data_IF_266755889851
#
_entry.id   IF_266755889851
#
_cell.length_a   1.000
_cell.length_b   1.000
_cell.length_c   1.000
_cell.angle_alpha   90.00
_cell.angle_beta   90.00
_cell.angle_gamma   90.00
#
_symmetry.space_group_name_H-M   'P 1'
#
loop_
_entity.id
_entity.type
_entity.pdbx_description
1 polymer ?
#
# COMPACT_ATOMS: atom_id res chain seq x y z
N UNK A 1 17.21 -19.66 -31.66
CA UNK A 1 16.56 -18.48 -30.88
C UNK A 1 15.16 -18.37 -30.83
N UNK A 2 14.72 -18.15 -29.65
CA UNK A 2 13.26 -18.06 -29.22
C UNK A 2 13.27 -16.39 -29.26
N UNK A 3 12.18 -15.85 -29.78
CA UNK A 3 11.49 -14.88 -29.36
C UNK A 3 10.02 -14.59 -29.17
N UNK A 4 9.34 -13.83 -28.16
CA UNK A 4 7.95 -13.21 -28.17
C UNK A 4 8.30 -11.74 -27.92
N UNK A 5 7.08 -11.28 -28.33
CA UNK A 5 6.91 -10.05 -27.12
C UNK A 5 5.32 -9.42 -27.69
N UNK A 6 5.13 -8.84 -27.08
CA UNK A 6 3.53 -8.22 -27.29
C UNK A 6 3.19 -6.52 -27.09
N UNK A 7 2.53 -6.27 -28.17
CA UNK A 7 2.55 -4.75 -28.55
C UNK A 7 0.95 -4.49 -27.79
N UNK A 8 0.40 -3.48 -27.02
CA UNK A 8 -0.53 -2.97 -26.09
C UNK A 8 -1.15 -1.64 -26.50
N UNK A 9 -1.79 -1.31 -26.55
CA UNK A 9 -2.17 -0.09 -26.46
C UNK A 9 -3.94 0.25 -26.29
N UNK A 10 -4.58 1.12 -25.37
CA UNK A 10 -5.85 1.47 -24.90
C UNK A 10 -5.73 2.78 -25.16
N UNK A 11 -7.26 2.91 -25.47
CA UNK A 11 -7.89 4.64 -25.10
C UNK A 11 -9.81 3.72 -24.16
N UNK A 12 -9.80 4.91 -23.14
CA UNK A 12 -11.20 5.31 -22.91
C UNK A 12 -12.16 6.10 -23.20
N UNK A 13 -13.23 6.15 -22.55
CA UNK A 13 -14.00 7.48 -22.79
C UNK A 13 -13.53 8.74 -22.12
N UNK A 14 -12.93 8.40 -21.15
CA UNK A 14 -12.13 9.84 -21.10
C UNK A 14 -10.45 10.10 -21.33
N UNK A 15 -10.61 10.08 -22.63
CA UNK A 15 -9.32 10.38 -23.75
C UNK A 15 -8.34 9.76 -22.90
N UNK A 16 -8.08 8.95 -22.32
CA UNK A 16 -6.71 8.87 -21.80
C UNK A 16 -5.73 7.36 -22.66
N UNK A 17 -5.50 8.16 -23.27
CA UNK A 17 -3.94 6.74 -23.82
C UNK A 17 -3.29 6.29 -22.93
N UNK A 18 -3.37 5.19 -23.11
CA UNK A 18 -2.29 4.13 -22.71
C UNK A 18 -1.22 2.93 -23.93
N UNK A 19 -0.39 2.72 -23.53
CA UNK A 19 0.04 1.83 -24.23
C UNK A 19 1.79 0.79 -23.24
N UNK A 20 2.25 -0.02 -24.10
CA UNK A 20 3.42 -0.64 -23.90
C UNK A 20 3.60 -1.59 -24.64
N UNK A 21 4.92 -2.02 -24.40
CA UNK A 21 5.75 -3.31 -25.17
C UNK A 21 6.49 -4.36 -24.36
N UNK A 22 6.06 -5.14 -24.21
CA UNK A 22 7.24 -6.58 -24.11
C UNK A 22 8.19 -7.34 -25.09
N UNK A 23 9.13 -7.49 -24.59
CA UNK A 23 10.18 -8.62 -25.50
C UNK A 23 10.82 -9.77 -25.02
N UNK A 24 10.97 -10.76 -24.87
CA UNK A 24 11.19 -11.79 -24.84
C UNK A 24 12.53 -12.49 -25.69
N UNK A 25 14.20 -12.22 -25.65
CA UNK A 25 14.67 -13.00 -26.35
C UNK A 25 15.33 -13.94 -25.83
N UNK A 26 15.24 -15.19 -25.99
CA UNK A 26 16.12 -16.58 -25.77
C UNK A 26 17.08 -17.01 -27.09
N UNK A 27 18.28 -16.75 -26.34
CA UNK A 27 18.89 -17.07 -27.76
C UNK A 27 20.40 -18.43 -26.50
N UNK A 28 20.52 -19.60 -26.90
CA UNK A 28 21.11 -20.56 -26.10
C UNK A 28 21.05 -19.86 -24.39
N UNK A 29 21.97 -20.30 -23.58
CA UNK A 29 22.39 -19.53 -22.29
C UNK A 29 21.76 -18.42 -21.49
N UNK A 30 21.28 -17.81 -22.64
CA UNK A 30 20.55 -16.62 -22.17
C UNK A 30 19.19 -16.01 -22.56
N UNK A 31 18.76 -15.49 -21.91
CA UNK A 31 17.09 -15.00 -22.25
C UNK A 31 17.32 -13.38 -21.61
N UNK A 32 17.09 -12.20 -22.59
CA UNK A 32 16.74 -10.99 -22.20
C UNK A 32 15.63 -10.71 -22.24
N UNK A 33 15.11 -9.53 -21.43
CA UNK A 33 13.74 -9.81 -21.23
C UNK A 33 13.81 -7.91 -21.27
N UNK A 34 12.66 -7.19 -21.40
CA UNK A 34 12.21 -6.17 -21.81
C UNK A 34 11.14 -5.62 -21.83
N UNK A 35 10.41 -4.73 -20.74
CA UNK A 35 9.01 -4.45 -21.20
C UNK A 35 8.83 -2.62 -20.58
N UNK A 36 8.22 -1.97 -21.44
CA UNK A 36 7.94 -1.30 -20.88
C UNK A 36 6.02 -0.36 -21.18
N UNK A 37 5.85 0.38 -20.80
CA UNK A 37 4.75 0.73 -20.34
C UNK A 37 4.03 2.85 -20.15
N UNK A 38 3.47 3.18 -20.47
CA UNK A 38 2.83 4.29 -20.78
C UNK A 38 1.86 4.63 -20.21
N UNK A 39 0.50 5.11 -19.67
CA UNK A 39 0.04 5.52 -19.02
C UNK A 39 -0.49 7.09 -18.75
N UNK A 40 -1.87 7.71 -19.48
CA UNK A 40 -2.54 8.86 -19.44
C UNK A 40 -3.28 8.37 -17.72
N UNK A 41 -3.44 9.35 -17.14
CA UNK A 41 -4.75 9.36 -16.13
C UNK A 41 -5.59 10.76 -16.17
N UNK A 42 -6.79 10.87 -16.03
CA UNK A 42 -7.65 12.07 -15.80
C UNK A 42 -8.83 11.03 -14.63
N UNK A 43 -8.79 11.67 -13.36
CA UNK A 43 -9.60 11.68 -12.90
C UNK A 43 -10.69 12.37 -12.23
N UNK A 44 -12.10 12.24 -11.61
CA UNK A 44 -12.95 13.24 -11.86
C UNK A 44 -13.49 12.44 -10.96
N UNK A 45 -13.93 13.49 -9.46
CA UNK A 45 -14.69 12.77 -8.72
C UNK A 45 -15.31 14.12 -8.13
N UNK A 46 -16.58 13.78 -7.41
CA UNK A 46 -17.81 14.89 -6.98
C UNK A 46 -18.22 14.49 -5.26
N UNK A 47 -17.54 15.38 -5.07
CA UNK A 47 -17.73 15.17 -3.35
C UNK A 47 -18.48 16.25 -2.74
N UNK A 48 -19.42 15.83 -1.64
CA UNK A 48 -20.28 16.72 -0.80
C UNK A 48 -20.10 16.27 0.80
N UNK A 49 -19.82 17.29 1.25
CA UNK A 49 -19.44 17.00 2.64
C UNK A 49 -20.63 17.60 3.77
N UNK A 50 -21.63 17.51 4.62
CA UNK A 50 -22.16 17.95 5.48
C UNK A 50 -21.69 17.79 7.24
N UNK A 51 -21.51 18.90 7.78
CA UNK A 51 -21.31 18.81 9.39
C UNK A 51 -21.90 19.82 10.06
N UNK A 52 -22.41 19.00 11.22
CA UNK A 52 -23.11 20.05 12.31
C UNK A 52 -22.42 20.05 13.23
N UNK A 53 -21.54 21.07 14.02
CA UNK A 53 -20.42 21.46 14.71
C UNK A 53 -21.73 21.86 15.97
N UNK A 54 -21.38 21.45 16.99
CA UNK A 54 -22.12 21.91 18.49
C UNK A 54 -21.45 22.66 19.95
N UNK A 55 -20.13 23.78 19.36
CA UNK A 55 -19.64 24.69 20.02
C UNK A 55 -20.28 25.15 20.88
N UNK A 56 -19.91 25.39 22.44
CA UNK A 56 -20.66 25.32 23.78
C UNK A 56 -22.28 25.99 23.73
N UNK A 57 -21.90 27.69 22.69
CA UNK A 57 -23.26 28.41 22.85
C UNK A 57 -23.83 28.67 21.38
N UNK A 58 -23.35 27.81 20.66
CA UNK A 58 -24.08 28.15 18.90
C UNK A 58 -24.27 26.64 18.74
N UNK A 59 -24.81 26.54 17.40
CA UNK A 59 -24.58 25.25 15.99
C UNK A 59 -24.16 25.91 15.22
N UNK A 60 -23.21 25.11 14.50
CA UNK A 60 -22.37 25.37 13.28
C UNK A 60 -22.92 24.27 12.06
N UNK A 61 -23.76 24.85 11.16
CA UNK A 61 -24.06 23.96 10.28
C UNK A 61 -23.12 24.64 9.08
N UNK A 62 -22.39 23.23 8.45
CA UNK A 62 -21.60 23.77 7.35
C UNK A 62 -21.55 22.49 6.09
N UNK A 63 -21.63 23.37 4.94
CA UNK A 63 -22.06 22.64 3.76
C UNK A 63 -20.85 22.86 3.22
N UNK A 64 -20.32 21.22 1.69
CA UNK A 64 -18.90 21.54 1.01
C UNK A 64 -19.34 21.06 0.37
N UNK A 65 -18.87 21.35 -1.02
CA UNK A 65 -19.06 20.65 -2.39
C UNK A 65 -17.67 21.62 -3.18
N UNK A 66 -17.39 19.91 -3.92
CA UNK A 66 -16.23 20.16 -4.73
C UNK A 66 -16.11 18.96 -5.47
N UNK A 67 -15.24 19.28 -7.07
CA UNK A 67 -15.11 18.49 -8.12
C UNK A 67 -13.78 18.84 -8.23
N UNK A 68 -13.12 17.98 -7.75
CA UNK A 68 -11.48 17.85 -8.25
C UNK A 68 -11.18 17.02 -9.44
N UNK A 69 -10.44 17.47 -10.14
CA UNK A 69 -9.47 16.75 -11.50
C UNK A 69 -8.16 17.07 -11.23
N UNK A 70 -7.99 15.37 -11.44
CA UNK A 70 -6.54 15.11 -11.48
C UNK A 70 -6.32 14.62 -12.67
N UNK A 71 -5.20 15.15 -13.63
CA UNK A 71 -5.14 14.90 -14.94
C UNK A 71 -2.92 14.32 -14.33
N UNK A 72 -2.95 13.72 -15.09
CA UNK A 72 -1.46 12.94 -15.20
C UNK A 72 -0.57 11.83 -15.76
N UNK A 73 0.21 11.58 -15.54
CA UNK A 73 0.79 10.60 -16.70
C UNK A 73 1.70 9.67 -15.47
N UNK A 74 1.91 8.70 -15.69
CA UNK A 74 3.05 7.82 -15.24
C UNK A 74 3.57 6.19 -16.35
N UNK A 75 4.68 6.67 -16.78
CA UNK A 75 5.46 5.26 -17.28
C UNK A 75 6.44 4.49 -16.07
N UNK A 76 6.48 3.18 -16.65
CA UNK A 76 7.33 2.20 -16.02
C UNK A 76 7.85 1.04 -17.01
N UNK A 77 9.32 1.06 -16.72
CA UNK A 77 10.20 0.23 -18.03
C UNK A 77 10.65 -0.88 -17.00
N UNK A 78 10.90 -1.85 -17.69
CA UNK A 78 11.93 -3.30 -16.63
C UNK A 78 12.67 -3.64 -17.79
N UNK A 79 13.77 -3.94 -17.42
CA UNK A 79 14.96 -5.09 -18.29
C UNK A 79 15.61 -5.34 -17.29
N UNK A 80 16.01 -6.65 -18.13
CA UNK A 80 16.68 -8.11 -17.09
C UNK A 80 17.55 -8.98 -17.90
N UNK A 81 18.09 -9.93 -17.64
CA UNK A 81 18.43 -11.07 -18.23
C UNK A 81 18.68 -12.10 -16.90
N UNK A 82 18.34 -13.43 -17.93
CA UNK A 82 18.31 -14.48 -16.99
C UNK A 82 19.54 -15.58 -17.74
N UNK A 83 20.62 -15.79 -16.80
CA UNK A 83 21.12 -16.71 -17.28
C UNK A 83 21.72 -18.37 -16.95
N UNK A 84 21.66 -18.79 -18.17
CA UNK A 84 21.41 -20.18 -17.75
C UNK A 84 23.15 -20.47 -17.21
N UNK A 85 23.30 -20.17 -16.17
CA UNK A 85 24.62 -20.71 -15.41
C UNK A 85 25.22 -22.34 -16.09
N UNK A 86 24.28 -23.16 -15.64
CA UNK A 86 24.33 -24.94 -16.53
C UNK A 86 22.56 -25.35 -16.47
N UNK A 87 23.04 -26.33 -17.03
CA UNK A 87 21.33 -27.46 -17.37
C UNK A 87 20.56 -27.18 -16.58
N UNK A 88 20.61 -26.64 -15.40
CA UNK A 88 19.89 -26.73 -13.96
C UNK A 88 20.16 -25.53 -12.83
N UNK A 89 21.01 -24.49 -13.23
CA UNK A 89 20.88 -23.57 -12.55
C UNK A 89 20.59 -21.86 -13.15
N UNK A 90 19.90 -21.28 -13.26
CA UNK A 90 19.29 -19.86 -13.94
C UNK A 90 19.76 -18.66 -12.91
N UNK A 91 20.40 -17.55 -12.98
CA UNK A 91 20.74 -16.44 -12.23
C UNK A 91 20.18 -15.29 -13.02
N UNK A 92 18.91 -14.72 -12.11
CA UNK A 92 18.01 -13.52 -12.70
C UNK A 92 18.89 -12.28 -12.45
N UNK A 93 18.82 -11.29 -13.61
CA UNK A 93 19.21 -10.01 -12.80
C UNK A 93 18.34 -9.00 -13.76
N UNK A 94 17.52 -7.84 -12.76
CA UNK A 94 16.66 -7.08 -13.43
C UNK A 94 16.78 -5.76 -12.67
N UNK A 95 16.60 -4.68 -13.60
CA UNK A 95 16.01 -3.62 -12.68
C UNK A 95 14.82 -2.72 -13.38
N UNK A 96 14.09 -1.88 -12.57
CA UNK A 96 13.05 -1.38 -13.00
C UNK A 96 13.13 0.52 -12.57
N UNK A 97 12.12 0.88 -13.47
CA UNK A 97 12.16 2.35 -13.56
C UNK A 97 10.69 2.57 -13.22
N UNK A 98 10.34 3.40 -12.38
CA UNK A 98 8.71 4.28 -12.33
C UNK A 98 8.62 5.55 -12.58
N UNK A 99 8.38 6.32 -12.80
CA UNK A 99 8.01 7.69 -13.02
C UNK A 99 6.68 8.32 -13.40
N UNK A 100 5.91 8.95 -12.41
CA UNK A 100 4.67 9.93 -12.95
C UNK A 100 4.43 11.19 -12.46
N UNK A 101 4.41 11.85 -12.75
CA UNK A 101 3.13 13.84 -12.51
C UNK A 101 1.48 13.62 -12.86
N UNK A 102 1.21 14.10 -11.60
CA UNK A 102 -0.51 14.26 -11.46
C UNK A 102 -0.19 15.49 -11.10
N UNK A 103 -1.16 16.43 -12.04
CA UNK A 103 -1.67 17.72 -11.49
C UNK A 103 -3.13 17.42 -11.30
N UNK A 104 -3.43 18.51 -9.53
CA UNK A 104 -4.66 18.31 -9.02
C UNK A 104 -5.27 19.60 -9.09
N UNK A 105 -6.23 20.34 -9.84
CA UNK A 105 -7.07 20.96 -9.39
C UNK A 105 -8.53 20.96 -8.77
N UNK A 106 -8.93 21.78 -8.27
CA UNK A 106 -10.16 21.69 -6.93
C UNK A 106 -10.67 23.06 -6.97
N UNK A 107 -11.72 23.04 -6.86
CA UNK A 107 -12.71 24.48 -6.06
C UNK A 107 -13.44 24.27 -5.18
N UNK A 108 -13.44 24.16 -3.93
CA UNK A 108 -13.93 24.00 -2.69
C UNK A 108 -15.28 25.40 -2.52
N UNK A 109 -16.36 25.14 -2.57
CA UNK A 109 -17.56 25.82 -2.15
C UNK A 109 -17.69 25.82 -0.91
N UNK A 110 -18.37 26.38 0.21
CA UNK A 110 -18.24 26.16 1.60
C UNK A 110 -19.26 26.77 2.07
N UNK A 111 -19.85 26.54 2.68
CA UNK A 111 -21.45 27.30 2.94
C UNK A 111 -21.41 27.35 4.47
N UNK A 112 -21.21 28.18 5.68
CA UNK A 112 -21.60 28.01 6.94
C UNK A 112 -22.69 28.72 7.90
N UNK A 113 -23.27 28.28 7.89
CA UNK A 113 -24.53 28.55 8.88
C UNK A 113 -24.21 28.67 10.28
N UNK A 114 -23.73 29.62 11.16
CA UNK A 114 -23.66 29.72 12.60
C UNK A 114 -25.33 30.04 13.04
N UNK A 115 -25.59 29.22 13.54
CA UNK A 115 -27.08 29.69 14.56
C UNK A 115 -26.50 29.82 16.36
N UNK A 116 -26.84 31.20 16.62
CA UNK A 116 -26.36 31.92 17.80
C UNK A 116 -27.80 32.17 18.57
N UNK A 117 -27.85 32.34 19.93
CA UNK A 117 -28.78 32.96 20.65
C UNK A 117 -29.96 33.97 20.36
N UNK A 118 -29.04 34.87 19.03
CA UNK A 118 -30.02 36.19 18.54
C UNK A 118 -29.61 36.08 17.18
N UNK A 119 -29.52 35.02 16.54
CA UNK A 119 -29.85 34.97 14.54
C UNK A 119 -28.62 34.16 14.51
N UNK A 120 -29.05 33.42 13.21
CA UNK A 120 -28.06 32.84 12.54
C UNK A 120 -27.31 33.89 11.26
N UNK A 121 -26.26 33.52 11.60
CA UNK A 121 -24.91 34.48 10.34
C UNK A 121 -24.49 33.44 9.94
N UNK A 122 -24.71 33.84 8.37
CA UNK A 122 -24.13 32.90 7.26
C UNK A 122 -23.05 33.61 6.42
N UNK A 123 -21.68 32.53 6.06
CA UNK A 123 -20.92 32.71 5.64
C UNK A 123 -20.51 32.18 4.54
N UNK A 124 -20.20 32.25 3.01
CA UNK A 124 -19.69 31.44 2.10
C UNK A 124 -18.11 31.64 2.16
N UNK A 125 -17.43 30.66 1.33
CA UNK A 125 -16.01 30.81 1.01
C UNK A 125 -15.95 29.80 -0.17
N UNK A 126 -14.74 30.34 -0.81
CA UNK A 126 -14.28 29.26 -2.13
C UNK A 126 -12.58 29.21 -1.93
N UNK A 127 -12.68 27.63 -1.71
CA UNK A 127 -11.10 27.79 -1.52
C UNK A 127 -10.59 27.17 -2.95
N UNK A 128 -9.69 27.85 -3.59
CA UNK A 128 -9.22 27.00 -4.53
C UNK A 128 -7.31 26.23 -5.15
N UNK A 129 -7.39 25.06 -5.25
CA UNK A 129 -6.38 24.17 -5.12
C UNK A 129 -5.61 23.98 -6.18
N UNK A 130 -4.41 24.05 -6.34
CA UNK A 130 -3.32 23.79 -7.32
C UNK A 130 -2.21 23.20 -6.77
N UNK A 131 -2.56 21.73 -7.49
CA UNK A 131 -1.06 20.84 -6.28
C UNK A 131 -0.66 20.09 -7.41
N UNK A 132 0.72 19.66 -7.56
CA UNK A 132 1.64 19.19 -8.22
C UNK A 132 2.10 17.47 -7.68
N UNK A 133 1.58 16.90 -7.42
CA UNK A 133 2.62 15.29 -7.40
C UNK A 133 2.81 14.35 -8.05
N UNK A 134 4.08 14.58 -7.83
CA UNK A 134 5.28 13.51 -8.51
C UNK A 134 5.59 12.69 -7.50
N UNK A 135 6.00 11.37 -8.39
CA UNK A 135 6.75 10.32 -7.90
C UNK A 135 7.74 9.37 -8.56
N UNK A 136 8.36 8.57 -8.54
CA UNK A 136 9.46 7.76 -9.12
C UNK A 136 9.68 6.33 -8.06
N UNK A 137 9.58 5.44 -8.32
CA UNK A 137 10.15 4.50 -8.26
C UNK A 137 11.61 3.84 -8.67
N UNK A 138 12.68 3.23 -8.38
CA UNK A 138 13.83 2.36 -8.88
C UNK A 138 13.93 1.24 -8.16
N UNK A 139 13.79 -0.31 -8.29
CA UNK A 139 14.00 -1.35 -8.81
C UNK A 139 15.34 -1.96 -8.98
N UNK A 140 15.57 -3.17 -8.21
CA UNK A 140 16.74 -3.78 -8.67
C UNK A 140 16.59 -4.97 -8.31
N UNK A 141 16.65 -6.33 -8.65
CA UNK A 141 16.37 -8.31 -8.24
C UNK A 141 17.49 -8.71 -8.88
N UNK A 142 17.66 -9.77 -8.07
CA UNK A 142 18.90 -10.33 -8.41
C UNK A 142 18.29 -11.66 -7.42
N UNK A 143 18.26 -12.96 -8.80
CA UNK A 143 17.70 -14.04 -7.70
C UNK A 143 18.68 -15.48 -9.09
N UNK A 144 18.30 -16.55 -7.89
CA UNK A 144 18.99 -17.80 -8.15
C UNK A 144 18.29 -19.11 -8.38
N UNK A 145 17.85 -19.65 -9.54
CA UNK A 145 16.49 -21.17 -9.23
C UNK A 145 18.04 -22.09 -9.71
N UNK A 146 17.92 -22.94 -8.64
CA UNK A 146 18.67 -24.32 -8.72
C UNK A 146 17.64 -25.51 -8.72
N UNK A 147 17.55 -26.15 -10.07
CA UNK A 147 16.86 -27.71 -10.23
C UNK A 147 17.62 -28.55 -9.93
N UNK A 148 17.19 -29.47 -8.84
CA UNK A 148 18.35 -30.55 -8.52
C UNK A 148 17.98 -31.64 -9.64
N UNK A 149 18.45 -32.93 -9.75
CA UNK A 149 18.26 -34.12 -10.25
C UNK A 149 17.24 -34.80 -10.08
N UNK A 150 16.77 -34.00 -8.99
CA UNK A 150 15.20 -35.23 -8.22
C UNK A 150 14.40 -34.22 -8.72
N UNK A 151 13.36 -34.68 -9.83
CA UNK A 151 12.28 -33.81 -10.47
C UNK A 151 11.51 -33.12 -8.99
N UNK A 152 11.03 -32.33 -9.32
CA UNK A 152 10.48 -31.17 -8.26
C UNK A 152 11.18 -30.68 -6.95
N UNK A 153 12.52 -30.85 -6.68
CA UNK A 153 13.18 -30.63 -6.08
C UNK A 153 14.32 -29.43 -6.23
N UNK A 154 14.13 -28.37 -5.77
CA UNK A 154 14.68 -26.80 -6.18
C UNK A 154 14.91 -25.80 -5.24
N UNK A 155 16.16 -25.25 -5.18
CA UNK A 155 16.13 -24.12 -4.60
C UNK A 155 16.22 -23.12 -5.00
N UNK A 156 15.86 -21.81 -4.19
CA UNK A 156 15.48 -20.58 -4.93
C UNK A 156 16.34 -19.43 -3.51
N UNK A 157 17.01 -18.66 -4.27
CA UNK A 157 17.31 -17.49 -3.70
C UNK A 157 17.58 -16.03 -4.07
N UNK A 158 16.53 -14.71 -3.65
CA UNK A 158 16.70 -13.52 -4.40
C UNK A 158 16.95 -12.25 -3.11
N UNK A 159 17.40 -11.47 -3.96
CA UNK A 159 17.37 -10.12 -3.74
C UNK A 159 16.92 -9.10 -4.15
N UNK A 160 15.93 -8.68 -3.41
CA UNK A 160 15.39 -7.17 -4.29
C UNK A 160 15.11 -5.51 -3.40
N UNK A 161 15.56 -5.07 -4.12
CA UNK A 161 15.48 -3.60 -3.73
C UNK A 161 14.65 -2.58 -4.27
N UNK A 162 13.80 -2.00 -3.82
CA UNK A 162 12.76 -0.73 -4.58
C UNK A 162 12.89 0.22 -3.48
N UNK A 163 13.31 1.68 -4.05
CA UNK A 163 12.99 2.96 -3.58
C UNK A 163 12.16 3.63 -4.53
N UNK A 164 11.40 4.51 -3.47
CA UNK A 164 10.38 5.40 -3.63
C UNK A 164 10.61 6.21 -3.31
N UNK A 165 9.47 7.50 -4.06
CA UNK A 165 10.34 8.87 -3.38
C UNK A 165 8.75 9.39 -4.28
N UNK A 166 8.27 10.63 -3.52
CA UNK A 166 7.36 11.34 -3.25
C UNK A 166 7.55 12.58 -3.54
N UNK A 167 7.11 13.24 -4.25
CA UNK A 167 6.66 14.86 -3.36
C UNK A 167 5.64 15.48 -3.97
N UNK A 168 5.14 16.06 -2.96
CA UNK A 168 3.41 16.67 -3.20
C UNK A 168 4.13 18.65 -3.19
N UNK A 169 3.36 19.34 -4.18
CA UNK A 169 3.36 20.97 -3.58
C UNK A 169 2.21 20.89 -4.02
N UNK A 170 1.31 22.09 -3.29
CA UNK A 170 -0.36 22.30 -3.33
C UNK A 170 -0.30 23.85 -2.84
N UNK A 171 -1.10 24.32 -3.68
CA UNK A 171 -1.16 25.99 -3.14
C UNK A 171 -2.84 26.28 -3.07
N UNK A 172 -3.15 27.23 -2.34
CA UNK A 172 -4.64 27.12 -1.75
C UNK A 172 -4.42 28.90 -2.02
N UNK A 173 -5.52 29.12 -1.93
CA UNK A 173 -6.20 30.42 -2.50
C UNK A 173 -7.58 30.57 -1.71
N UNK A 174 -8.14 31.05 -0.45
CA UNK A 174 -9.38 31.21 -0.01
C UNK A 174 -10.01 32.82 -0.27
N UNK A 175 -10.84 32.61 -0.77
CA UNK A 175 -12.02 34.25 -0.55
C UNK A 175 -13.52 33.60 0.35
N UNK A 176 -13.74 34.59 0.92
CA UNK A 176 -14.44 34.39 1.83
C UNK A 176 -15.61 35.78 1.76
N UNK A 177 -16.75 35.02 1.90
CA UNK A 177 -18.16 36.52 1.56
C UNK A 177 -18.50 36.29 2.39
N UNK A 178 -19.24 37.45 3.19
CA UNK A 178 -20.04 37.82 4.45
C UNK A 178 -21.61 37.63 3.95
N UNK A 179 -22.75 37.65 4.85
CA UNK A 179 -23.89 37.33 4.60
C UNK A 179 -24.56 38.27 3.99
N UNK A 180 -24.62 38.98 3.35
CA UNK A 180 -24.65 40.05 2.16
C UNK A 180 -23.70 39.46 0.37
N UNK A 181 -23.11 38.20 1.05
CA UNK A 181 -22.59 37.97 -0.82
C UNK A 181 -21.49 39.46 -0.83
N UNK A 182 -20.72 40.45 0.39
CA UNK A 182 -19.88 40.56 0.12
C UNK A 182 -18.03 40.31 0.11
N UNK A 183 -17.31 39.72 -0.28
CA UNK A 183 -15.85 39.71 -0.51
C UNK A 183 -15.27 40.51 0.90
N UNK A 184 -14.86 39.64 1.69
CA UNK A 184 -14.20 39.77 2.74
C UNK A 184 -12.79 40.46 2.36
N UNK A 185 -11.93 41.32 3.42
CA UNK A 185 -10.65 41.50 3.10
C UNK A 185 -9.69 39.91 2.51
N UNK A 186 -8.81 40.43 1.96
CA UNK A 186 -8.13 39.07 1.39
C UNK A 186 -7.03 38.78 2.80
N UNK A 187 -7.74 37.56 2.90
CA UNK A 187 -6.97 36.69 4.34
C UNK A 187 -5.33 35.56 3.99
N UNK A 188 -4.99 36.10 2.60
CA UNK A 188 -3.82 35.31 2.37
C UNK A 188 -3.93 34.21 1.67
N UNK A 189 -2.60 33.54 0.72
CA UNK A 189 -2.04 32.37 0.30
C UNK A 189 -1.79 31.25 1.72
N UNK A 190 -1.89 30.17 1.11
CA UNK A 190 -1.87 28.78 2.16
C UNK A 190 -0.58 28.08 1.19
N UNK A 191 0.22 27.11 1.45
CA UNK A 191 1.14 26.63 0.43
C UNK A 191 1.97 25.23 1.46
N UNK A 192 1.57 23.76 0.94
CA UNK A 192 2.17 22.74 1.41
C UNK A 192 3.36 22.26 0.54
N UNK A 193 4.05 21.83 1.26
CA UNK A 193 5.23 21.37 0.16
C UNK A 193 5.11 20.13 1.07
N UNK A 194 5.42 18.71 0.55
CA UNK A 194 5.99 17.51 1.43
C UNK A 194 6.72 16.57 0.40
N UNK A 195 7.18 15.41 0.90
CA UNK A 195 7.52 14.54 0.24
C UNK A 195 7.81 13.31 1.48
N UNK A 196 8.25 11.83 0.30
CA UNK A 196 8.33 10.89 1.48
C UNK A 196 9.79 9.86 0.11
N UNK A 197 10.53 9.41 1.19
CA UNK A 197 11.39 8.02 0.78
C UNK A 197 11.02 6.82 1.74
N UNK A 198 10.77 5.66 0.67
CA UNK A 198 10.78 4.43 1.18
C UNK A 198 12.04 3.44 0.44
N UNK A 199 12.94 3.39 0.92
CA UNK A 199 13.59 1.79 0.78
C UNK A 199 13.00 0.66 0.91
N UNK A 200 12.61 -0.27 0.10
CA UNK A 200 12.68 -1.45 0.67
C UNK A 200 13.46 -2.81 0.42
N UNK A 201 13.95 -3.60 1.20
CA UNK A 201 15.72 -4.72 0.65
C UNK A 201 14.25 -5.39 1.31
N UNK A 202 14.48 -7.29 0.56
CA UNK A 202 14.00 -7.87 0.38
C UNK A 202 14.68 -9.44 0.38
N UNK A 203 15.43 -9.91 1.43
CA UNK A 203 15.76 -11.55 0.83
C UNK A 203 15.62 -12.80 1.42
N UNK A 204 15.36 -13.31 0.28
CA UNK A 204 14.13 -14.68 0.68
C UNK A 204 15.01 -15.77 0.16
N UNK A 205 15.00 -16.80 0.82
CA UNK A 205 15.30 -18.79 -0.11
C UNK A 205 14.23 -19.52 0.45
N UNK A 206 14.36 -20.59 -0.55
CA UNK A 206 13.42 -21.53 -0.17
C UNK A 206 14.20 -22.56 -0.64
N UNK A 207 13.31 -23.58 -0.32
CA UNK A 207 13.85 -24.70 -0.39
C UNK A 207 12.52 -26.02 -0.94
N UNK A 208 12.44 -26.52 -2.10
CA UNK A 208 11.44 -27.19 -2.17
C UNK A 208 11.98 -29.00 -2.38
N UNK A 209 11.41 -29.85 -1.75
CA UNK A 209 12.15 -31.36 -1.34
C UNK A 209 10.76 -32.38 -1.59
N UNK A 210 10.27 -33.13 -2.74
CA UNK A 210 9.33 -33.98 -2.79
C UNK A 210 10.09 -35.29 -2.30
N UNK A 211 9.75 -35.76 -0.94
CA UNK A 211 10.36 -36.74 -0.35
C UNK A 211 9.73 -37.79 -1.13
N UNK A 212 8.78 -38.58 -1.77
CA UNK A 212 8.34 -38.90 -2.56
C UNK A 212 7.21 -39.06 -3.60
N UNK A 213 6.38 -39.43 -4.00
CA UNK A 213 5.40 -39.42 -4.97
C UNK A 213 4.29 -38.12 -4.33
N UNK A 214 3.89 -38.85 -3.24
CA UNK A 214 2.83 -38.02 -2.44
C UNK A 214 3.26 -37.20 -1.51
N UNK A 215 4.79 -37.16 -1.16
CA UNK A 215 5.15 -35.96 -0.01
C UNK A 215 6.00 -35.26 -0.59
N UNK A 216 6.10 -34.11 0.09
CA UNK A 216 6.82 -32.91 -0.14
C UNK A 216 7.19 -31.78 1.33
N UNK A 217 8.14 -31.61 1.20
CA UNK A 217 8.96 -30.78 2.25
C UNK A 217 9.22 -29.56 1.56
N UNK A 218 8.56 -28.00 2.33
CA UNK A 218 9.28 -26.60 1.98
C UNK A 218 9.30 -26.32 3.15
N UNK A 219 10.58 -25.30 3.21
CA UNK A 219 11.14 -24.49 4.05
C UNK A 219 11.70 -23.15 3.27
N UNK A 220 12.10 -22.01 4.30
CA UNK A 220 12.62 -20.94 3.56
C UNK A 220 12.55 -20.36 4.89
N UNK A 221 13.57 -18.97 4.40
CA UNK A 221 13.89 -17.96 5.38
C UNK A 221 13.66 -16.47 4.70
N UNK A 222 13.08 -15.63 5.12
CA UNK A 222 12.82 -14.12 4.56
C UNK A 222 13.73 -12.95 5.73
N UNK A 223 13.92 -11.95 5.28
CA UNK A 223 14.47 -10.78 5.78
C UNK A 223 13.96 -9.61 4.73
N UNK A 224 13.00 -9.05 5.87
CA UNK A 224 12.60 -7.96 4.99
C UNK A 224 13.06 -6.32 6.13
N UNK A 225 13.46 -5.31 5.25
CA UNK A 225 13.94 -3.95 5.67
C UNK A 225 12.96 -3.08 4.89
N UNK A 226 12.29 -1.78 5.73
CA UNK A 226 12.05 -0.56 5.34
C UNK A 226 12.66 0.30 6.13
N UNK A 227 13.20 1.36 5.44
CA UNK A 227 13.24 2.46 5.98
C UNK A 227 12.53 4.00 5.47
N UNK A 228 12.00 4.29 5.90
CA UNK A 228 10.86 5.36 5.57
C UNK A 228 11.08 6.96 6.05
N UNK A 229 11.29 7.77 5.21
CA UNK A 229 11.10 8.91 5.76
C UNK A 229 10.07 10.12 4.98
N UNK A 230 9.81 10.77 5.57
CA UNK A 230 8.81 11.94 5.33
C UNK A 230 8.80 13.49 5.58
N UNK A 231 8.44 13.52 4.80
CA UNK A 231 8.23 15.93 5.27
C UNK A 231 7.18 16.14 4.98
N UNK A 232 6.38 17.28 5.45
CA UNK A 232 5.80 18.23 5.57
C UNK A 232 5.83 19.51 5.73
N UNK A 233 6.11 20.55 5.29
CA UNK A 233 6.32 21.67 5.53
C UNK A 233 4.71 22.46 4.68
N UNK A 234 4.65 23.68 5.81
CA UNK A 234 3.52 24.41 5.69
C UNK A 234 3.87 25.86 5.63
N UNK A 235 3.00 26.58 5.05
CA UNK A 235 3.75 28.13 4.64
C UNK A 235 2.18 28.61 4.28
N UNK A 236 2.05 29.89 5.20
CA UNK A 236 1.00 30.90 4.99
C UNK A 236 1.83 32.35 4.63
N UNK A 237 0.66 32.86 3.26
CA UNK A 237 1.15 34.34 3.11
C UNK A 237 0.21 35.03 4.04
N UNK A 238 0.49 36.03 4.76
CA UNK A 238 -0.32 37.04 5.56
C UNK A 238 -0.42 38.14 4.74
N UNK A 239 -0.90 39.41 4.07
CA UNK A 239 -1.47 40.08 3.63
C UNK A 239 -0.82 41.61 4.75
N UNK A 240 -0.12 42.77 4.19
CA UNK A 240 0.28 42.97 2.52
C UNK A 240 1.25 42.24 2.42
N UNK A 241 1.87 41.23 2.61
CA UNK A 241 2.78 40.60 2.80
C UNK A 241 2.84 40.06 1.02
N UNK A 242 3.56 39.75 0.34
CA UNK A 242 4.09 39.18 -0.59
C UNK A 242 4.65 37.49 -0.59
N UNK A 243 5.30 37.35 0.82
CA UNK A 243 6.36 36.56 1.06
C UNK A 243 5.23 35.59 1.72
N UNK A 244 5.88 34.11 1.94
CA UNK A 244 5.07 32.76 2.68
C UNK A 244 5.87 32.75 3.97
N UNK A 245 5.47 33.04 4.76
CA UNK A 245 6.46 33.02 6.13
C UNK A 245 5.50 30.95 6.47
N UNK A 246 7.07 30.53 6.94
CA UNK A 246 6.55 28.70 7.61
C UNK A 246 5.52 29.14 8.70
N UNK A 247 4.68 28.13 8.39
CA UNK A 247 3.63 27.65 9.99
C UNK A 247 4.81 26.57 10.64
N UNK A 248 5.67 26.26 11.47
CA UNK A 248 6.87 25.23 11.89
C UNK A 248 5.50 24.72 13.01
N UNK A 249 4.81 25.42 13.59
CA UNK A 249 3.98 24.63 14.24
C UNK A 249 3.12 23.36 13.56
N UNK A 250 2.88 23.12 12.38
CA UNK A 250 2.23 22.40 11.63
C UNK A 250 3.26 21.60 10.68
N UNK A 251 4.68 21.84 10.93
CA UNK A 251 5.72 20.89 10.51
C UNK A 251 5.80 19.86 10.49
N UNK A 252 5.74 18.71 10.29
CA UNK A 252 5.64 17.20 10.28
C UNK A 252 7.32 16.43 9.36
N UNK A 253 8.48 16.23 10.40
CA UNK A 253 9.44 15.62 9.81
C UNK A 253 9.72 14.73 10.40
N UNK A 254 9.41 13.07 9.68
CA UNK A 254 9.59 11.65 10.06
C UNK A 254 10.44 10.88 9.71
N UNK A 255 11.27 9.76 10.64
CA UNK A 255 11.73 8.78 9.97
C UNK A 255 11.74 7.37 10.62
N UNK A 256 11.35 6.20 9.98
CA UNK A 256 11.38 5.24 10.59
C UNK A 256 12.19 3.89 9.63
N UNK A 257 12.53 3.15 10.85
CA UNK A 257 12.90 1.41 10.03
C UNK A 257 12.12 0.49 10.67
N UNK A 258 11.74 -0.19 9.64
CA UNK A 258 10.99 -1.97 10.12
C UNK A 258 11.82 -2.60 9.48
N UNK A 259 11.99 -3.41 10.51
CA UNK A 259 12.65 -5.20 10.44
C UNK A 259 11.93 -6.40 10.41
N UNK A 260 11.80 -7.59 9.56
CA UNK A 260 10.85 -8.63 9.34
C UNK A 260 12.55 -9.82 9.32
N UNK A 261 11.88 -10.40 10.45
CA UNK A 261 13.23 -11.87 9.70
C UNK A 261 11.70 -12.84 9.77
N UNK A 262 11.50 -13.49 9.14
CA UNK A 262 10.59 -15.02 8.64
C UNK A 262 11.82 -16.23 8.46
N UNK A 263 10.77 -17.07 9.06
CA UNK A 263 11.46 -18.64 9.21
C UNK A 263 10.00 -19.48 8.99
N UNK A 264 10.09 -20.56 7.26
CA UNK A 264 8.77 -21.44 7.73
C UNK A 264 8.91 -22.61 7.29
N UNK A 265 8.44 -24.00 7.80
CA UNK A 265 8.12 -25.34 7.10
C UNK A 265 6.88 -25.75 6.98
N UNK A 266 6.86 -26.35 5.83
CA UNK A 266 5.40 -26.80 4.96
C UNK A 266 5.90 -28.58 5.20
N UNK A 267 5.00 -29.28 5.88
CA UNK A 267 4.93 -30.26 5.42
C UNK A 267 3.55 -30.69 4.91
N UNK A 268 3.57 -31.27 3.27
CA UNK A 268 2.27 -31.88 2.24
C UNK A 268 2.46 -33.15 2.16
N UNK A 269 1.27 -34.26 2.34
CA UNK A 269 1.19 -35.44 2.12
C UNK A 269 -0.05 -35.60 1.43
N UNK A 270 -0.33 -36.59 0.72
CA UNK A 270 -1.53 -36.97 -0.41
C UNK A 270 -1.20 -38.59 0.35
N UNK A 271 -2.52 -38.79 0.89
CA UNK A 271 -2.88 -40.42 1.23
C UNK A 271 -4.22 -40.78 0.48
N UNK A 272 -4.13 -41.01 -1.25
CA UNK A 272 -5.37 -41.63 -1.56
C UNK A 272 -6.31 -40.32 -1.76
N UNK A 273 -7.44 -40.26 -1.55
CA UNK A 273 -8.27 -38.64 -1.74
C UNK A 273 -8.15 -37.63 -0.78
N UNK A 274 -7.56 -38.40 0.36
CA UNK A 274 -7.01 -37.39 1.41
C UNK A 274 -5.79 -36.25 1.19
N UNK A 275 -5.95 -35.71 1.29
CA UNK A 275 -4.33 -34.34 1.07
C UNK A 275 -4.62 -33.90 2.24
N UNK A 276 -2.97 -33.42 3.13
CA UNK A 276 -2.99 -31.98 4.27
C UNK A 276 -1.62 -31.67 4.03
N UNK A 277 -2.02 -30.16 4.73
CA UNK A 277 -0.47 -29.47 4.78
C UNK A 277 0.08 -28.64 5.67
N UNK A 278 0.46 -29.12 6.59
CA UNK A 278 1.05 -28.20 7.79
C UNK A 278 2.02 -27.16 7.95
N UNK A 279 1.59 -26.50 8.09
CA UNK A 279 2.68 -25.11 8.08
C UNK A 279 2.84 -24.71 9.28
N UNK A 280 4.12 -23.92 9.63
CA UNK A 280 4.80 -23.65 11.17
C UNK A 280 5.49 -22.53 10.47
N UNK A 281 5.04 -21.16 10.64
CA UNK A 281 5.83 -19.59 10.78
C UNK A 281 6.27 -19.08 11.31
N UNK A 282 7.74 -18.94 12.08
CA UNK A 282 8.10 -17.80 13.26
C UNK A 282 8.36 -16.40 12.33
N UNK A 283 8.20 -15.47 12.76
CA UNK A 283 8.30 -14.04 13.25
C UNK A 283 9.01 -13.57 14.03
N UNK A 284 10.10 -12.57 13.72
CA UNK A 284 10.18 -11.62 14.99
C UNK A 284 10.91 -9.99 13.88
N UNK A 285 9.82 -9.06 14.93
CA UNK A 285 10.05 -7.54 13.83
C UNK A 285 10.52 -7.07 14.68
N UNK A 286 10.80 -5.50 14.68
CA UNK A 286 11.37 -4.44 15.32
C UNK A 286 11.19 -3.39 14.38
N UNK A 287 10.32 -2.11 14.73
CA UNK A 287 9.86 -0.86 14.35
C UNK A 287 11.02 0.47 15.03
N UNK A 288 11.51 0.92 14.57
CA UNK A 288 12.14 1.97 15.32
C UNK A 288 11.63 3.67 14.56
N UNK A 289 11.34 4.58 14.95
CA UNK A 289 10.97 5.87 14.66
C UNK A 289 11.74 6.48 15.49
N UNK A 290 11.77 8.15 14.24
CA UNK A 290 12.56 9.16 14.67
C UNK A 290 11.48 10.73 14.26
N UNK A 291 10.55 11.27 15.48
CA UNK A 291 9.74 12.42 15.00
C UNK A 291 11.14 13.62 15.21
N UNK A 292 11.35 13.68 14.11
CA UNK A 292 12.51 15.04 14.46
C UNK A 292 11.95 16.24 14.23
N UNK A 293 11.08 16.63 13.88
CA UNK A 293 10.58 17.96 14.19
C UNK A 293 9.97 18.37 16.16
N UNK A 294 9.79 17.20 16.49
CA UNK A 294 10.14 17.26 18.09
C UNK A 294 11.04 17.02 19.12
N UNK A 295 12.33 15.90 17.94
CA UNK A 295 13.17 15.69 18.65
C UNK A 295 13.06 14.10 19.44
N UNK A 296 11.89 12.89 19.27
CA UNK A 296 11.34 12.39 19.33
C UNK A 296 11.40 11.19 18.89
N UNK A 297 12.08 9.96 19.62
CA UNK A 297 12.04 8.86 19.29
C UNK A 297 11.34 7.42 20.17
N UNK A 298 10.74 6.52 19.48
CA UNK A 298 10.25 5.55 19.87
C UNK A 298 10.67 4.44 18.98
N UNK A 299 10.27 3.67 19.82
CA UNK A 299 10.20 1.94 19.46
C UNK A 299 9.50 0.50 19.58
N UNK A 300 9.45 0.19 19.26
CA UNK A 300 8.39 -1.28 19.35
C UNK A 300 9.21 -2.91 19.05
N UNK A 301 9.61 -3.62 19.83
CA UNK A 301 9.98 -4.83 19.60
C UNK A 301 9.08 -5.95 19.83
N UNK A 302 8.85 -6.69 18.29
CA UNK A 302 7.69 -7.78 18.36
C UNK A 302 8.78 -9.01 18.95
N UNK A 303 8.84 -9.55 19.84
CA UNK A 303 9.41 -10.90 19.72
C UNK A 303 8.93 -12.03 18.62
N UNK A 304 9.37 -13.23 19.05
CA UNK A 304 9.64 -14.33 18.11
C UNK A 304 7.88 -14.99 18.67
N UNK A 305 6.77 -15.13 17.27
CA UNK A 305 5.83 -15.20 17.23
C UNK A 305 5.47 -16.32 16.44
N UNK A 306 4.46 -17.29 16.45
CA UNK A 306 4.40 -18.44 15.89
C UNK A 306 2.82 -18.26 15.20
N UNK A 307 2.76 -18.59 13.89
CA UNK A 307 1.90 -18.19 13.05
C UNK A 307 1.67 -20.32 12.39
N UNK A 308 1.32 -21.22 13.00
CA UNK A 308 0.48 -22.33 12.56
C UNK A 308 -0.47 -22.13 11.18
N UNK A 309 -0.29 -23.12 10.24
CA UNK A 309 -1.32 -23.30 9.21
C UNK A 309 -1.62 -25.11 9.36
N UNK A 310 -2.84 -25.43 8.93
CA UNK A 310 -3.47 -26.12 8.33
C UNK A 310 -4.40 -25.90 7.38
N UNK A 311 -4.05 -27.04 5.94
CA UNK A 311 -4.88 -26.98 4.92
C UNK A 311 -5.21 -28.97 5.28
N UNK A 312 -6.39 -28.94 5.34
CA UNK A 312 -7.06 -30.41 4.82
C UNK A 312 -7.71 -30.37 3.59
N UNK A 313 -7.98 -31.34 2.96
CA UNK A 313 -8.54 -31.26 1.63
C UNK A 313 -8.83 -33.10 1.34
N UNK A 314 -10.37 -33.59 1.84
CA UNK A 314 -11.03 -34.63 1.47
C UNK A 314 -11.15 -34.36 -0.02
N UNK A 315 -11.12 -35.11 -1.12
CA UNK A 315 -11.85 -35.49 -2.63
C UNK A 315 -13.26 -36.67 -2.68
N UNK A 316 -14.00 -36.29 -2.06
CA UNK A 316 -15.39 -37.15 -1.76
C UNK A 316 -15.51 -38.08 -3.31
N UNK A 317 -15.46 -37.35 -4.25
CA UNK A 317 -15.26 -38.36 -5.52
C UNK A 317 -14.58 -37.32 -6.80
N UNK A 318 -14.85 -37.66 -8.22
CA UNK A 318 -14.05 -37.15 -9.10
C UNK A 318 -14.75 -35.30 -8.96
N UNK A 319 -16.05 -35.13 -8.69
CA UNK A 319 -16.47 -33.61 -8.68
C UNK A 319 -16.72 -32.70 -7.39
N UNK A 320 -16.06 -33.45 -6.32
CA UNK A 320 -16.60 -32.97 -5.00
C UNK A 320 -15.42 -33.22 -3.93
N UNK A 321 -15.11 -32.01 -3.28
CA UNK A 321 -14.42 -32.16 -2.31
C UNK A 321 -14.80 -30.94 -1.08
N UNK A 322 -14.18 -31.20 -0.46
CA UNK A 322 -14.64 -30.56 1.15
C UNK A 322 -12.62 -30.05 1.48
N UNK A 323 -12.47 -29.13 1.78
CA UNK A 323 -11.64 -28.18 1.97
C UNK A 323 -11.67 -27.64 3.69
N UNK A 324 -10.61 -27.90 4.38
CA UNK A 324 -10.76 -27.58 5.98
C UNK A 324 -9.17 -26.74 6.04
N UNK A 325 -9.56 -24.99 6.15
CA UNK A 325 -8.41 -24.35 6.53
C UNK A 325 -8.30 -23.61 7.90
N UNK A 326 -7.31 -23.52 7.99
CA UNK A 326 -6.71 -23.02 9.54
C UNK A 326 -5.67 -22.59 9.46
N UNK A 327 -5.34 -20.70 9.83
CA UNK A 327 -4.22 -20.12 10.05
C UNK A 327 -4.63 -19.24 10.85
N UNK A 328 -3.47 -18.59 11.63
CA UNK A 328 -3.13 -17.30 11.99
C UNK A 328 -2.20 -16.63 11.40
N UNK A 329 -2.22 -15.62 11.28
CA UNK A 329 -1.85 -13.72 10.74
C UNK A 329 -1.79 -12.87 11.81
N UNK A 330 -0.91 -12.13 11.51
CA UNK A 330 -0.21 -11.06 12.22
C UNK A 330 -0.47 -9.85 11.55
N UNK A 331 -1.54 -8.69 12.20
CA UNK A 331 -1.47 -7.52 11.75
C UNK A 331 -0.96 -6.64 12.75
N UNK A 332 0.40 -5.61 11.82
CA UNK A 332 0.95 -4.86 12.97
C UNK A 332 0.30 -3.97 12.72
N UNK A 333 0.79 -2.64 13.81
CA UNK A 333 0.07 -1.14 14.16
C UNK A 333 0.61 -0.70 12.51
N UNK A 334 -0.13 0.02 11.75
CA UNK A 334 0.01 0.41 10.87
C UNK A 334 1.22 2.14 11.11
N UNK A 335 1.89 3.20 10.68
CA UNK A 335 2.75 4.00 10.87
C UNK A 335 1.74 4.73 11.87
N UNK A 336 0.79 5.37 11.36
CA UNK A 336 -0.06 6.48 12.12
C UNK A 336 -0.44 5.91 13.40
N UNK A 337 -0.91 4.67 13.60
CA UNK A 337 -1.31 3.84 15.21
C UNK A 337 -0.32 4.25 15.86
N UNK A 338 0.68 4.20 15.84
CA UNK A 338 1.96 4.37 16.53
C UNK A 338 2.94 5.81 16.46
N UNK A 339 2.17 7.15 15.29
CA UNK A 339 3.21 8.03 16.03
C UNK A 339 2.80 9.09 16.88
N UNK A 340 3.75 9.09 18.01
CA UNK A 340 3.15 9.76 18.81
C UNK A 340 3.09 11.66 18.49
N UNK A 341 2.06 11.34 17.45
CA UNK A 341 2.20 12.76 16.46
C UNK A 341 0.76 13.71 16.55
N UNK A 342 0.40 14.37 17.23
CA UNK A 342 -1.14 14.96 16.78
C UNK A 342 -1.62 15.21 15.52
N UNK A 343 -2.54 14.10 15.04
CA UNK A 343 -2.82 15.03 13.87
C UNK A 343 -3.84 15.70 14.01
N UNK A 344 -3.38 16.85 13.33
CA UNK A 344 -4.45 18.30 13.28
C UNK A 344 -5.00 18.24 11.99
N UNK A 345 -5.38 17.43 11.41
CA UNK A 345 -6.04 17.60 10.12
C UNK A 345 -7.47 17.35 9.79
N UNK A 346 -7.88 17.19 11.31
CA UNK A 346 -9.70 17.29 12.25
C UNK A 346 -9.19 18.20 12.95
N UNK A 347 -9.39 19.49 13.33
CA UNK A 347 -9.09 20.12 14.80
C UNK A 347 -9.99 19.47 15.53
N UNK A 348 -11.18 18.86 15.43
CA UNK A 348 -12.18 18.84 16.03
C UNK A 348 -12.02 17.39 16.67
N UNK A 349 -11.70 16.54 15.77
CA UNK A 349 -10.96 15.11 15.97
C UNK A 349 -9.55 14.94 16.37
N UNK A 350 -9.29 15.27 17.21
CA UNK A 350 -7.30 14.84 17.56
C UNK A 350 -6.85 13.75 17.48
N UNK A 351 -6.29 12.67 16.56
CA UNK A 351 -6.27 11.98 17.37
C UNK A 351 -4.24 11.67 17.48
N UNK A 352 -3.77 10.90 18.22
CA UNK A 352 -2.18 10.83 18.83
C UNK A 352 -1.92 9.45 18.26
N UNK A 353 -0.94 8.60 17.72
CA UNK A 353 -0.63 7.33 17.94
C UNK A 353 -0.51 7.08 18.45
N UNK A 354 -0.37 6.08 19.34
CA UNK A 354 0.25 5.49 20.68
C UNK A 354 1.28 4.14 20.26
N UNK A 355 2.41 4.70 20.50
CA UNK A 355 3.83 3.93 20.55
C UNK A 355 3.92 2.57 21.29
N UNK A 356 3.04 2.22 22.48
CA UNK A 356 2.62 1.29 22.97
C UNK A 356 2.02 0.53 22.12
N UNK A 357 1.58 0.04 20.95
CA UNK A 357 0.29 -0.92 20.31
C UNK A 357 1.16 -1.72 20.59
N UNK A 358 0.62 -3.27 20.77
CA UNK A 358 0.58 -4.64 20.58
C UNK A 358 0.10 -4.69 18.87
N UNK A 359 0.38 -6.39 18.23
CA UNK A 359 0.07 -6.39 16.91
C UNK A 359 -0.87 -7.34 17.54
N UNK A 360 -2.06 -7.16 16.64
CA UNK A 360 -3.17 -8.13 16.28
C UNK A 360 -2.85 -8.96 15.99
N UNK A 361 -3.26 -10.53 16.56
CA UNK A 361 -3.20 -11.06 16.30
C UNK A 361 -4.71 -11.89 15.28
N UNK A 362 -5.01 -12.38 14.47
CA UNK A 362 -5.93 -13.29 13.93
C UNK A 362 -6.15 -14.88 13.51
N UNK A 363 -6.93 -15.51 13.98
CA UNK A 363 -7.22 -16.86 13.29
C UNK A 363 -8.82 -17.00 13.03
N UNK A 364 -7.73 -18.04 12.09
CA UNK A 364 -9.24 -17.82 10.80
C UNK A 364 -9.56 -19.07 10.75
N UNK A 365 -10.60 -19.96 10.53
CA UNK A 365 -10.68 -21.39 10.26
C UNK A 365 -12.01 -21.10 9.63
N UNK A 366 -11.60 -21.63 7.89
CA UNK A 366 -12.46 -21.96 7.22
C UNK A 366 -12.73 -23.19 6.52
N UNK A 367 -14.27 -23.78 6.74
CA UNK A 367 -14.99 -24.80 5.73
C UNK A 367 -15.06 -24.67 4.16
N UNK A 368 -15.13 -25.53 3.49
CA UNK A 368 -15.46 -25.17 1.78
C UNK A 368 -15.86 -26.36 1.50
N UNK A 369 -17.07 -26.80 0.95
CA UNK A 369 -17.15 -27.77 0.05
C UNK A 369 -17.81 -27.39 -1.42
N UNK A 370 -17.29 -28.26 -2.30
CA UNK A 370 -16.78 -27.47 -3.49
C UNK A 370 -17.87 -28.69 -4.39
N UNK A 371 -18.61 -28.78 -5.60
CA UNK A 371 -19.14 -29.71 -6.01
C UNK A 371 -19.42 -29.29 -7.58
N UNK A 372 -18.96 -29.73 -8.36
CA UNK A 372 -19.02 -29.55 -9.97
C UNK A 372 -20.55 -30.45 -10.68
N UNK A 373 -21.13 -30.52 -10.39
CA UNK A 373 -22.55 -31.50 -10.97
C UNK A 373 -22.88 -31.86 -11.89
N UNK A 374 -22.32 -30.75 -13.09
CA UNK A 374 -22.46 -30.99 -14.31
C UNK A 374 -21.60 -30.25 -15.33
N UNK A 375 -21.43 -30.31 -16.37
CA UNK A 375 -20.72 -29.30 -17.27
C UNK A 375 -21.35 -27.77 -17.05
N UNK A 376 -20.46 -26.96 -16.79
CA UNK A 376 -21.08 -25.72 -16.73
C UNK A 376 -21.89 -25.42 -15.75
N UNK A 377 -22.05 -26.11 -14.58
CA UNK A 377 -22.81 -25.34 -13.05
C UNK A 377 -21.79 -26.20 -12.07
N UNK A 378 -21.38 -25.44 -11.03
CA UNK A 378 -20.66 -25.38 -9.82
C UNK A 378 -21.37 -24.89 -8.54
N UNK A 379 -21.64 -25.40 -7.59
CA UNK A 379 -21.42 -24.67 -6.07
C UNK A 379 -20.73 -24.57 -5.43
N UNK A 380 -19.91 -23.48 -5.15
CA UNK A 380 -19.27 -23.49 -3.62
C UNK A 380 -20.13 -22.78 -2.19
N UNK A 381 -19.87 -23.94 -1.22
CA UNK A 381 -20.69 -23.31 0.06
C UNK A 381 -19.44 -22.89 1.11
N UNK A 382 -18.92 -22.14 1.65
CA UNK A 382 -18.09 -21.87 2.34
C UNK A 382 -18.83 -21.08 4.30
N UNK A 383 -18.39 -21.49 5.50
CA UNK A 383 -18.39 -21.35 6.43
C UNK A 383 -17.49 -21.34 7.20
N UNK A 384 -16.70 -20.08 8.21
CA UNK A 384 -15.70 -19.51 8.30
C UNK A 384 -16.21 -18.84 9.61
N UNK A 385 -14.89 -18.70 10.90
CA UNK A 385 -14.92 -18.44 12.28
C UNK A 385 -13.40 -17.76 12.18
N UNK A 386 -13.39 -16.41 12.49
CA UNK A 386 -12.78 -15.13 12.97
C UNK A 386 -12.62 -15.19 14.46
N UNK A 387 -10.97 -15.46 14.84
CA UNK A 387 -10.97 -14.82 16.23
C UNK A 387 -9.57 -13.84 16.34
N UNK A 388 -9.72 -12.93 16.86
CA UNK A 388 -8.90 -11.79 17.15
C UNK A 388 -8.95 -11.32 18.27
N UNK A 389 -7.44 -11.45 18.79
CA UNK A 389 -6.60 -10.80 19.73
C UNK A 389 -6.08 -9.34 19.36
N UNK A 390 -5.48 -8.77 20.84
CA UNK A 390 -5.10 -8.09 20.58
C UNK A 390 -5.46 -6.65 19.80
N UNK A 391 -7.26 -6.11 18.92
CA UNK A 391 -7.79 -6.05 18.71
C UNK A 391 -7.10 -4.15 18.45
N UNK A 392 -6.86 -3.64 17.20
CA UNK A 392 -6.33 -2.24 17.48
C UNK A 392 -7.81 -1.60 17.16
N UNK A 393 -8.05 -0.47 18.02
CA UNK A 393 -9.09 -0.08 17.59
C UNK A 393 -9.02 1.45 18.10
N UNK A 394 -9.51 2.59 17.21
CA UNK A 394 -9.34 4.21 17.13
C UNK A 394 -10.70 4.73 18.49
#
# INVERSE_FOLDING_TARGET
MGYNGNLRASIDSRMRPGGGADINIKQNKVNFFAAAQFNMRKSLADNSTDRIDYPANNTAITTQENNPLNKGYFGFGRAGIDFLMTNRTTLSVSGNYMQGNFKVKDQLKIAKDTIKNWGTVSETSIRDLSADISFKNTGASIGVKHNFAKAGKEWTADANYNRNHNRNVSNYSSRYFDSYGNEKPYQGAEKAEGGSSTAFYTFQTDFVNPLGKNIKFETGLRAAFRDYESWNDNFRQIPPSTLFTPLTATNVDFDFEDVVYAAYGIYSQQIKNFSYQLGLRTERSSYKGFLRSKNERFANEYPVSLFPSVFLSQKINSRQDVQLNYSRKISRPGFFQILPFVDFSDSLNLSVGNPDLRPEFSQLAELSYNNNYKTGHSVLATAYARYSDNLITR
#
